data_IF_779008930234
#
_entry.id   IF_779008930234
#
_cell.length_a   1.000
_cell.length_b   1.000
_cell.length_c   1.000
_cell.angle_alpha   90.00
_cell.angle_beta   90.00
_cell.angle_gamma   90.00
#
_symmetry.space_group_name_H-M   'P 1'
#
loop_
_entity.id
_entity.type
_entity.pdbx_description
1 polymer ?
#
# COMPACT_ATOMS: atom_id res chain seq x y z
N UNK A 1 -28.04 1.76 7.41
CA UNK A 1 -26.40 2.79 8.10
C UNK A 1 -25.60 3.38 7.37
N UNK A 2 -25.80 4.80 7.75
CA UNK A 2 -24.82 5.66 7.47
C UNK A 2 -23.39 4.90 6.81
N UNK A 3 -22.94 5.09 5.75
CA UNK A 3 -21.65 4.75 5.14
C UNK A 3 -20.71 5.90 5.55
N UNK A 4 -20.11 5.61 6.58
CA UNK A 4 -18.71 6.06 7.65
C UNK A 4 -17.71 6.30 6.61
N UNK A 5 -18.02 6.74 4.89
CA UNK A 5 -17.05 7.52 4.24
C UNK A 5 -16.94 8.79 4.62
N UNK A 6 -15.66 9.47 5.00
CA UNK A 6 -15.79 10.99 5.12
C UNK A 6 -16.21 11.66 3.89
N UNK A 7 -16.94 12.14 4.14
CA UNK A 7 -17.45 13.16 2.66
C UNK A 7 -16.23 13.93 2.72
N UNK A 8 -15.80 14.62 3.32
CA UNK A 8 -14.60 15.60 3.16
C UNK A 8 -13.41 15.57 1.94
N UNK A 9 -13.52 14.18 1.39
CA UNK A 9 -12.54 13.77 0.25
C UNK A 9 -12.23 14.97 -0.63
N UNK A 10 -13.60 15.58 -1.30
CA UNK A 10 -13.67 16.68 -2.86
C UNK A 10 -13.95 17.97 -2.29
N UNK A 11 -12.73 18.64 -1.56
CA UNK A 11 -12.75 19.88 -1.57
C UNK A 11 -12.51 20.97 -2.72
N UNK A 12 -11.48 20.28 -3.65
CA UNK A 12 -11.02 20.46 -4.64
C UNK A 12 -12.01 21.15 -5.64
N UNK A 13 -11.98 22.30 -6.29
CA UNK A 13 -12.82 22.81 -7.32
C UNK A 13 -12.41 22.34 -8.25
N UNK A 14 -11.57 21.81 -8.83
CA UNK A 14 -11.22 21.25 -10.19
C UNK A 14 -11.47 19.70 -10.46
N UNK A 15 -11.80 18.86 -9.00
CA UNK A 15 -12.24 17.81 -8.68
C UNK A 15 -13.54 17.97 -8.93
N UNK A 16 -14.19 18.54 -8.16
CA UNK A 16 -15.43 18.65 -8.53
C UNK A 16 -16.23 19.55 -9.73
N UNK A 17 -15.11 19.77 -10.30
CA UNK A 17 -15.88 20.32 -11.85
C UNK A 17 -15.43 19.08 -12.81
N UNK A 18 -14.37 18.48 -12.91
CA UNK A 18 -14.21 17.03 -13.37
C UNK A 18 -15.34 15.90 -13.17
N UNK A 19 -15.79 15.75 -11.63
CA UNK A 19 -16.91 14.83 -11.13
C UNK A 19 -18.05 15.81 -11.89
N UNK A 20 -18.55 16.62 -11.98
CA UNK A 20 -19.48 17.16 -12.76
C UNK A 20 -19.75 16.95 -14.04
N UNK A 21 -18.79 16.89 -14.56
CA UNK A 21 -18.71 16.87 -16.27
C UNK A 21 -18.45 15.72 -16.67
N UNK A 22 -18.47 14.91 -15.90
CA UNK A 22 -18.67 13.16 -16.00
C UNK A 22 -19.80 13.01 -15.91
N UNK A 23 -20.75 12.94 -14.95
CA UNK A 23 -22.21 13.04 -14.49
C UNK A 23 -22.96 13.52 -15.88
N UNK A 24 -22.20 15.08 -16.50
CA UNK A 24 -23.20 15.40 -17.23
C UNK A 24 -23.18 14.56 -18.33
N UNK A 25 -21.93 14.05 -19.09
CA UNK A 25 -21.54 13.18 -20.02
C UNK A 25 -22.55 11.45 -20.10
N UNK A 26 -22.55 11.04 -19.03
CA UNK A 26 -23.25 9.74 -18.35
C UNK A 26 -24.78 10.07 -18.78
N UNK A 27 -25.41 11.11 -18.20
CA UNK A 27 -26.42 11.40 -17.78
C UNK A 27 -27.20 12.26 -19.49
N UNK A 28 -26.59 12.24 -20.54
CA UNK A 28 -27.51 12.72 -21.50
C UNK A 28 -27.26 12.65 -23.21
N UNK A 29 -28.28 12.05 -23.78
CA UNK A 29 -28.36 12.19 -25.04
C UNK A 29 -27.29 13.38 -25.47
N UNK A 30 -26.39 13.50 -25.59
CA UNK A 30 -25.57 14.47 -26.06
C UNK A 30 -25.83 14.66 -27.76
N UNK A 31 -25.63 15.68 -28.97
CA UNK A 31 -24.72 15.95 -30.20
C UNK A 31 -23.43 15.72 -29.51
N UNK A 32 -22.70 15.50 -30.66
CA UNK A 32 -21.09 15.15 -30.86
C UNK A 32 -20.35 16.40 -30.49
N UNK A 33 -21.08 17.37 -30.55
CA UNK A 33 -20.43 18.82 -30.59
C UNK A 33 -20.67 19.61 -29.41
N UNK A 34 -21.49 19.16 -28.26
CA UNK A 34 -21.50 19.21 -27.10
C UNK A 34 -20.78 18.62 -26.55
N UNK A 35 -20.59 17.69 -26.54
CA UNK A 35 -19.49 16.35 -25.87
C UNK A 35 -18.20 16.56 -26.26
N UNK A 36 -17.60 16.96 -27.57
CA UNK A 36 -16.30 17.58 -27.59
C UNK A 36 -16.09 18.72 -27.00
N UNK A 37 -16.90 19.61 -26.58
CA UNK A 37 -17.12 20.89 -26.29
C UNK A 37 -16.59 20.10 -24.55
N UNK A 38 -17.53 19.56 -23.94
CA UNK A 38 -17.02 19.29 -22.51
C UNK A 38 -15.64 18.54 -22.10
N UNK A 39 -15.40 17.64 -23.45
CA UNK A 39 -14.12 16.88 -22.94
C UNK A 39 -12.92 17.67 -23.41
N UNK A 40 -13.14 18.42 -24.07
CA UNK A 40 -11.74 19.42 -24.30
C UNK A 40 -11.94 20.56 -22.57
N UNK A 41 -13.11 20.66 -22.31
CA UNK A 41 -13.56 21.48 -21.13
C UNK A 41 -12.13 20.18 -19.80
N UNK A 42 -12.96 19.42 -20.07
CA UNK A 42 -12.07 18.35 -19.02
C UNK A 42 -10.76 18.59 -19.14
N UNK A 43 -10.35 18.53 -20.18
CA UNK A 43 -9.01 18.25 -20.87
C UNK A 43 -8.10 19.86 -19.87
N UNK A 44 -8.46 20.85 -20.54
CA UNK A 44 -8.02 22.11 -20.07
C UNK A 44 -7.46 22.00 -18.51
N UNK A 45 -9.10 21.67 -17.71
CA UNK A 45 -9.13 21.93 -16.54
C UNK A 45 -8.01 20.66 -15.65
N UNK A 46 -7.70 19.64 -16.60
CA UNK A 46 -6.56 18.17 -15.86
C UNK A 46 -5.62 19.00 -16.76
N UNK A 47 -5.21 19.77 -17.36
CA UNK A 47 -3.42 20.02 -17.89
C UNK A 47 -3.08 21.29 -16.72
N UNK A 48 -4.38 22.24 -16.82
CA UNK A 48 -4.42 23.35 -15.24
C UNK A 48 -3.61 22.31 -14.29
N UNK A 49 -4.33 21.46 -13.84
CA UNK A 49 -4.51 20.50 -12.46
C UNK A 49 -2.50 20.23 -12.62
N UNK A 50 -2.70 19.72 -14.03
CA UNK A 50 -1.15 19.04 -13.89
C UNK A 50 -0.03 20.00 -13.44
N UNK A 51 -0.02 21.14 -14.34
CA UNK A 51 0.71 22.33 -14.55
C UNK A 51 0.69 23.12 -13.57
N UNK A 52 0.02 23.10 -12.03
CA UNK A 52 0.27 23.22 -10.96
C UNK A 52 0.42 21.95 -10.02
N UNK A 53 1.34 20.88 -10.05
CA UNK A 53 1.14 19.55 -9.32
C UNK A 53 2.62 19.91 -9.13
N UNK A 54 3.07 19.47 -8.09
CA UNK A 54 4.49 19.68 -7.56
C UNK A 54 5.17 18.51 -8.07
N UNK A 55 6.76 18.39 -7.87
CA UNK A 55 7.87 17.44 -8.54
C UNK A 55 7.44 16.54 -8.27
N UNK A 56 7.38 15.25 -8.73
CA UNK A 56 7.68 13.77 -8.16
C UNK A 56 8.59 13.53 -7.06
N UNK A 57 8.11 13.06 -6.16
CA UNK A 57 8.74 12.38 -4.34
C UNK A 57 8.48 10.98 -4.78
N UNK A 58 9.42 10.82 -3.63
CA UNK A 58 9.09 9.31 -3.09
C UNK A 58 7.63 9.19 -1.82
N UNK A 59 6.84 8.29 -1.46
CA UNK A 59 5.70 7.98 -0.95
C UNK A 59 5.44 7.33 0.18
N UNK A 60 5.25 7.44 1.42
CA UNK A 60 4.71 6.59 2.20
C UNK A 60 3.23 6.16 2.10
N UNK A 61 3.28 4.63 2.21
CA UNK A 61 2.05 4.27 1.44
C UNK A 61 1.88 3.50 2.85
N UNK A 62 0.57 3.61 2.62
CA UNK A 62 -0.24 2.08 3.99
C UNK A 62 -1.57 1.81 3.17
N UNK A 63 -1.53 0.57 3.53
CA UNK A 63 -2.84 -0.30 2.97
C UNK A 63 -3.26 -1.14 4.14
N UNK A 64 -3.92 -0.58 4.67
CA UNK A 64 -4.61 -1.16 6.20
C UNK A 64 -6.03 -1.64 5.41
N UNK A 65 -6.86 -2.15 7.11
CA UNK A 65 -8.51 -2.29 6.88
C UNK A 65 -8.21 -3.76 7.25
N UNK A 66 -9.80 -4.17 7.21
CA UNK A 66 -10.06 -5.71 7.64
C UNK A 66 -10.18 -6.48 6.49
N UNK A 67 -10.47 -5.74 5.31
CA UNK A 67 -10.40 -6.83 4.07
C UNK A 67 -9.29 -7.37 3.19
N UNK A 68 -9.61 -8.23 2.70
CA UNK A 68 -8.45 -8.93 1.89
C UNK A 68 -7.91 -7.93 0.47
N UNK A 69 -6.33 -7.71 0.33
CA UNK A 69 -5.93 -7.27 -0.45
C UNK A 69 -4.69 -5.78 -0.96
N UNK A 70 -4.20 -5.99 0.43
CA UNK A 70 -3.63 -5.39 1.01
C UNK A 70 -1.76 -5.70 0.57
N UNK A 71 -1.61 -7.14 1.11
CA UNK A 71 -0.30 -7.71 0.64
C UNK A 71 -0.61 -7.33 -1.13
N UNK A 72 -1.44 -7.84 -1.67
CA UNK A 72 -1.63 -8.19 -3.22
C UNK A 72 -1.72 -6.99 -3.99
N UNK A 73 -2.06 -6.01 -3.04
CA UNK A 73 -2.31 -4.25 -3.61
C UNK A 73 -0.91 -3.97 -4.20
N UNK A 74 -0.09 -4.31 -2.75
CA UNK A 74 1.49 -3.95 -2.61
C UNK A 74 2.23 -4.52 -3.86
N UNK A 75 2.26 -5.87 -3.40
CA UNK A 75 2.76 -6.79 -4.47
C UNK A 75 2.78 -6.13 -6.28
N UNK A 76 1.52 -5.45 -6.36
CA UNK A 76 0.85 -4.71 -7.66
C UNK A 76 2.04 -3.28 -7.68
N UNK A 77 2.51 -2.84 -6.87
CA UNK A 77 3.46 -1.90 -7.26
C UNK A 77 4.87 -2.30 -6.55
N UNK A 78 5.22 -3.28 -6.42
CA UNK A 78 6.37 -3.81 -6.61
C UNK A 78 6.68 -4.48 -8.41
N UNK A 79 5.44 -5.42 -8.28
CA UNK A 79 5.68 -5.75 -9.70
C UNK A 79 5.91 -4.91 -11.14
N UNK A 80 4.82 -3.27 -10.58
CA UNK A 80 5.70 -1.90 -11.43
C UNK A 80 6.82 -1.27 -11.32
N UNK A 81 7.49 -1.33 -10.07
CA UNK A 81 8.82 -0.64 -10.29
C UNK A 81 9.67 -1.86 -10.87
N UNK A 82 9.59 -3.06 -10.44
CA UNK A 82 10.13 -4.36 -11.23
C UNK A 82 10.53 -4.00 -12.83
N UNK A 83 9.03 -3.67 -13.10
CA UNK A 83 9.03 -3.87 -14.71
C UNK A 83 9.67 -2.53 -15.11
N UNK A 84 9.86 -1.18 -14.38
CA UNK A 84 10.76 -0.09 -14.48
C UNK A 84 11.88 -0.06 -14.40
N UNK A 85 12.75 -1.47 -14.26
CA UNK A 85 13.78 -1.82 -13.96
C UNK A 85 14.50 -0.97 -12.59
N UNK A 86 13.70 -0.71 -11.55
CA UNK A 86 14.12 -0.08 -10.01
C UNK A 86 14.27 -1.69 -9.49
N UNK A 87 15.74 -1.34 -8.26
CA UNK A 87 15.10 -2.72 -7.18
C UNK A 87 14.44 -2.26 -6.25
N UNK A 88 13.70 -3.79 -6.18
CA UNK A 88 12.77 -3.83 -4.86
C UNK A 88 13.50 -3.94 -4.07
N UNK A 89 12.98 -4.04 -2.12
CA UNK A 89 13.66 -5.05 -1.03
C UNK A 89 11.82 -4.81 -0.47
N UNK A 90 11.68 -6.59 -0.25
CA UNK A 90 10.38 -6.85 0.50
C UNK A 90 11.00 -6.99 2.06
N UNK A 91 10.49 -7.04 2.89
CA UNK A 91 10.72 -7.25 4.03
C UNK A 91 9.19 -7.44 5.09
N UNK A 92 9.03 -8.58 5.33
CA UNK A 92 7.62 -9.73 5.75
C UNK A 92 7.89 -9.85 7.57
N UNK A 93 7.17 -9.18 8.20
CA UNK A 93 6.86 -8.93 9.26
C UNK A 93 6.02 -10.62 9.98
N UNK A 94 5.89 -10.95 11.07
CA UNK A 94 5.36 -12.12 11.22
C UNK A 94 5.31 -13.63 10.58
N UNK A 95 5.36 -13.34 8.79
CA UNK A 95 5.57 -14.47 8.19
C UNK A 95 6.99 -14.91 7.97
N UNK A 96 6.65 -16.39 8.19
CA UNK A 96 8.36 -17.10 8.60
C UNK A 96 7.73 -19.03 8.00
N UNK A 97 7.53 -19.62 8.05
CA UNK A 97 6.94 -20.99 7.94
C UNK A 97 6.27 -21.00 6.24
N UNK A 98 5.69 -20.25 5.59
CA UNK A 98 5.54 -20.79 4.46
C UNK A 98 6.08 -19.97 3.56
N UNK A 99 6.13 -20.16 2.13
CA UNK A 99 7.29 -19.82 1.38
C UNK A 99 6.05 -19.15 0.22
N UNK A 100 5.40 -17.65 0.23
CA UNK A 100 4.47 -17.25 -0.86
C UNK A 100 4.83 -17.79 -2.26
N UNK A 101 3.84 -17.74 -3.05
CA UNK A 101 4.19 -18.31 -4.08
C UNK A 101 4.74 -17.20 -4.96
N UNK A 102 3.83 -16.05 -4.83
CA UNK A 102 4.92 -14.72 -5.27
C UNK A 102 6.47 -14.66 -5.56
N UNK A 103 6.90 -15.05 -4.40
CA UNK A 103 8.63 -14.88 -4.14
C UNK A 103 9.24 -16.03 -5.31
N UNK A 104 8.40 -17.25 -5.76
CA UNK A 104 8.48 -18.32 -7.24
C UNK A 104 8.22 -17.05 -8.27
N UNK A 105 6.90 -16.48 -8.23
CA UNK A 105 6.61 -15.89 -9.24
C UNK A 105 7.97 -14.48 -9.53
N UNK A 106 8.46 -14.30 -8.83
CA UNK A 106 9.59 -12.90 -8.64
C UNK A 106 10.76 -13.21 -8.72
N UNK A 107 10.94 -14.30 -8.80
CA UNK A 107 12.87 -15.43 -8.97
C UNK A 107 13.34 -14.95 -10.49
N UNK A 108 12.60 -14.36 -11.32
CA UNK A 108 13.12 -13.96 -12.52
C UNK A 108 14.14 -12.35 -12.32
N UNK A 109 13.46 -11.58 -10.99
CA UNK A 109 13.67 -10.17 -10.66
C UNK A 109 15.05 -10.44 -9.53
N UNK A 110 15.95 -11.62 -9.47
CA UNK A 110 17.12 -12.02 -8.83
C UNK A 110 18.02 -10.90 -8.20
N UNK A 111 18.27 -10.48 -9.39
CA UNK A 111 19.21 -8.90 -9.53
C UNK A 111 18.95 -7.94 -9.17
N UNK A 112 17.54 -7.58 -9.40
CA UNK A 112 16.47 -6.47 -8.90
C UNK A 112 15.75 -6.36 -7.05
N UNK A 113 15.53 -7.37 -6.85
CA UNK A 113 14.48 -7.85 -5.59
C UNK A 113 15.49 -8.73 -4.61
N UNK A 114 15.29 -7.98 -3.33
CA UNK A 114 15.65 -8.50 -2.35
C UNK A 114 14.25 -8.89 -1.36
N UNK A 115 13.87 -10.23 -1.32
CA UNK A 115 13.35 -11.00 -0.16
C UNK A 115 13.25 -11.26 0.81
N UNK A 116 12.97 -10.56 1.64
CA UNK A 116 13.33 -11.34 3.45
C UNK A 116 12.04 -11.52 4.26
N UNK A 117 11.57 -12.83 4.08
CA UNK A 117 10.63 -13.56 5.54
C UNK A 117 11.64 -13.21 6.71
N UNK A 118 11.42 -12.83 7.86
CA UNK A 118 11.67 -12.64 8.78
C UNK A 118 10.95 -12.72 9.92
N UNK A 119 9.88 -13.30 9.90
CA UNK A 119 8.83 -13.89 11.37
C UNK A 119 8.81 -15.26 11.38
N UNK A 120 7.64 -15.90 12.22
CA UNK A 120 8.12 -17.06 12.19
C UNK A 120 6.87 -17.88 12.14
N UNK A 121 5.77 -17.30 11.43
CA UNK A 121 4.36 -17.56 11.50
C UNK A 121 3.70 -16.89 12.63
N UNK A 122 2.29 -17.04 12.71
CA UNK A 122 1.29 -16.23 13.28
C UNK A 122 1.60 -16.58 14.36
N UNK A 123 1.66 -15.45 16.00
CA UNK A 123 1.49 -15.73 17.24
C UNK A 123 1.16 -16.73 18.04
N UNK A 124 -0.04 -16.89 17.37
CA UNK A 124 -0.65 -18.27 18.34
C UNK A 124 -0.19 -19.50 18.18
N UNK A 125 0.74 -19.58 17.13
CA UNK A 125 1.88 -20.88 16.81
C UNK A 125 3.11 -20.81 18.11
N UNK A 126 4.01 -19.28 18.09
CA UNK A 126 4.55 -18.91 18.34
C UNK A 126 4.27 -18.62 20.03
N UNK A 127 4.25 -19.46 20.68
CA UNK A 127 3.99 -18.94 22.47
C UNK A 127 5.09 -18.01 23.37
N UNK A 128 5.49 -17.19 22.83
CA UNK A 128 6.86 -17.31 23.29
C UNK A 128 7.37 -15.50 22.53
N UNK A 129 6.57 -14.78 23.08
CA UNK A 129 6.46 -13.21 23.02
C UNK A 129 8.25 -12.02 22.69
N UNK A 130 9.19 -12.56 24.03
CA UNK A 130 10.41 -12.13 23.54
C UNK A 130 10.97 -12.54 22.50
N UNK A 131 10.81 -13.87 22.16
CA UNK A 131 11.55 -14.20 20.28
C UNK A 131 10.41 -12.95 19.74
N UNK A 132 9.35 -13.33 19.12
CA UNK A 132 8.23 -12.64 18.32
C UNK A 132 8.75 -10.68 18.39
N UNK A 133 9.10 -10.35 19.90
CA UNK A 133 9.86 -8.77 20.14
C UNK A 133 11.87 -8.94 18.96
N UNK A 134 12.06 -9.86 19.38
CA UNK A 134 13.75 -10.04 18.51
C UNK A 134 13.24 -10.02 17.33
N UNK A 135 12.15 -10.73 16.76
CA UNK A 135 12.19 -10.92 15.26
C UNK A 135 11.71 -9.71 14.47
N UNK A 136 11.01 -8.94 15.10
CA UNK A 136 10.06 -7.72 14.61
C UNK A 136 11.29 -6.68 14.62
N UNK A 137 12.53 -6.17 16.14
CA UNK A 137 13.15 -5.61 15.89
C UNK A 137 14.62 -5.88 14.67
N UNK A 138 15.04 -7.33 14.20
CA UNK A 138 15.63 -7.78 13.26
C UNK A 138 15.34 -7.42 12.02
N UNK A 139 13.94 -7.35 12.05
CA UNK A 139 13.40 -7.59 10.14
C UNK A 139 12.99 -5.59 10.16
N UNK A 140 12.87 -5.27 11.40
CA UNK A 140 12.87 -3.53 11.32
C UNK A 140 14.28 -3.10 11.29
N UNK A 141 15.80 -3.54 11.67
CA UNK A 141 16.53 -3.38 11.23
C UNK A 141 16.86 -3.59 10.04
N UNK A 142 16.52 -4.67 9.58
CA UNK A 142 17.09 -4.97 8.13
C UNK A 142 15.95 -3.83 7.26
N UNK A 143 15.05 -3.38 7.25
CA UNK A 143 14.44 -2.66 6.53
C UNK A 143 14.91 -1.32 6.87
N UNK A 144 15.41 -1.22 8.06
CA UNK A 144 16.30 -0.03 7.65
C UNK A 144 17.72 0.34 6.82
N UNK A 145 18.08 -0.45 6.33
CA UNK A 145 19.04 -1.02 5.49
C UNK A 145 18.70 -0.93 4.11
N UNK A 146 17.70 -1.40 3.77
CA UNK A 146 16.81 -0.46 2.61
C UNK A 146 16.63 0.45 2.23
N UNK A 147 16.00 0.74 3.27
CA UNK A 147 14.89 2.36 3.29
C UNK A 147 16.51 3.23 3.31
N UNK A 148 17.96 3.06 3.94
CA UNK A 148 18.48 4.33 3.91
C UNK A 148 19.33 3.97 2.22
N UNK A 149 19.47 2.79 2.24
CA UNK A 149 20.09 2.32 0.58
C UNK A 149 19.70 2.87 -0.69
N UNK A 150 20.29 3.89 -1.13
CA UNK A 150 19.79 4.61 -2.66
C UNK A 150 19.17 3.41 -3.30
N UNK A 151 20.30 2.75 -3.76
CA UNK A 151 20.14 1.75 -4.94
C UNK A 151 18.64 1.01 -5.13
N UNK A 152 17.85 1.52 -3.64
CA UNK A 152 16.39 0.44 -3.68
C UNK A 152 15.54 1.91 -4.02
N UNK A 153 14.58 1.71 -4.88
CA UNK A 153 13.29 2.58 -5.19
C UNK A 153 12.78 2.47 -4.28
N UNK A 154 12.19 1.29 -4.16
CA UNK A 154 10.57 1.10 -3.59
C UNK A 154 11.03 0.15 -2.32
N UNK A 155 10.25 -0.10 -1.37
CA UNK A 155 10.85 -0.90 0.06
C UNK A 155 9.77 -1.40 0.32
N UNK A 156 9.39 -2.51 0.53
CA UNK A 156 7.58 -3.07 1.26
C UNK A 156 7.37 -3.51 2.30
N UNK A 157 7.67 -3.10 3.70
CA UNK A 157 7.10 -3.47 4.54
C UNK A 157 5.37 -4.65 4.79
N UNK A 158 5.55 -5.95 4.67
CA UNK A 158 4.16 -6.32 4.09
C UNK A 158 4.00 -6.84 6.18
N UNK A 159 3.16 -6.35 6.44
CA UNK A 159 3.01 -7.12 7.84
C UNK A 159 3.05 -6.01 8.86
N UNK A 160 3.83 -5.57 8.88
CA UNK A 160 4.59 -4.02 9.58
C UNK A 160 3.70 -3.36 10.73
N UNK A 161 2.21 -3.06 10.35
CA UNK A 161 1.03 -2.86 10.94
C UNK A 161 0.74 -3.65 12.00
N UNK A 162 1.05 -4.98 11.61
CA UNK A 162 0.15 -5.98 12.99
C UNK A 162 1.36 -6.86 13.97
N UNK A 163 3.15 -6.35 13.73
CA UNK A 163 3.53 -6.07 14.50
C UNK A 163 3.51 -4.25 15.40
N UNK A 164 3.08 -4.05 15.21
CA UNK A 164 2.77 -2.63 15.73
C UNK A 164 1.61 -2.69 16.59
N UNK A 165 0.29 -3.06 16.24
CA UNK A 165 -0.45 -3.15 16.81
C UNK A 165 -0.30 -4.36 17.66
N UNK A 166 0.39 -5.46 17.69
CA UNK A 166 1.04 -5.96 18.88
C UNK A 166 1.65 -5.74 20.01
N UNK A 167 2.72 -4.51 19.76
CA UNK A 167 3.38 -3.54 20.79
C UNK A 167 4.65 -4.40 20.53
N UNK A 168 4.97 -4.46 19.45
CA UNK A 168 6.40 -5.55 18.86
C UNK A 168 7.72 -4.51 18.94
N UNK A 169 6.55 -3.21 17.62
CA UNK A 169 8.15 -2.31 17.42
C UNK A 169 6.89 -1.06 18.18
N UNK A 170 7.74 -0.24 17.88
CA UNK A 170 7.00 1.44 18.74
C UNK A 170 6.58 1.98 17.61
N UNK A 171 5.75 2.55 17.35
CA UNK A 171 5.27 3.72 15.79
C UNK A 171 6.52 4.63 15.89
N UNK A 172 7.11 5.35 16.85
CA UNK A 172 7.90 6.43 16.92
C UNK A 172 9.09 6.24 16.51
N UNK A 173 9.53 4.76 16.88
CA UNK A 173 10.75 4.26 15.99
C UNK A 173 10.76 4.34 14.03
N UNK A 174 9.56 3.28 13.99
CA UNK A 174 9.05 3.89 12.33
C UNK A 174 9.11 4.71 11.96
N UNK A 175 8.31 5.53 12.24
CA UNK A 175 7.99 7.03 11.97
C UNK A 175 9.66 7.77 11.89
N UNK A 176 10.13 7.80 13.04
CA UNK A 176 11.90 8.55 13.52
C UNK A 176 12.58 7.69 11.47
N UNK A 177 12.60 6.23 11.23
CA UNK A 177 13.34 5.44 10.02
C UNK A 177 12.45 6.00 8.95
N UNK A 178 11.22 6.24 8.68
CA UNK A 178 10.72 6.46 7.80
C UNK A 178 10.93 7.83 7.55
N UNK A 179 11.39 8.53 8.44
CA UNK A 179 11.64 10.06 7.76
C UNK A 179 13.16 10.22 7.71
N UNK A 180 14.07 9.22 7.50
CA UNK A 180 15.16 9.02 7.05
C UNK A 180 15.41 8.64 5.61
N UNK A 181 14.04 8.22 4.98
CA UNK A 181 14.05 7.77 3.47
C UNK A 181 14.63 8.81 2.38
N UNK A 182 15.04 8.52 1.22
CA UNK A 182 15.56 9.58 0.60
C UNK A 182 14.78 9.93 -0.12
N UNK A 183 14.67 11.33 -0.44
CA UNK A 183 13.53 11.99 -1.21
C UNK A 183 12.65 11.53 -2.34
N UNK A 184 13.36 10.61 -3.31
CA UNK A 184 12.97 9.74 -3.84
C UNK A 184 11.90 8.24 -4.06
N UNK A 185 12.26 8.05 -2.92
CA UNK A 185 12.18 6.55 -2.60
C UNK A 185 10.97 6.25 -1.32
N UNK A 186 10.36 4.94 -2.13
CA UNK A 186 8.66 4.76 -1.79
C UNK A 186 9.05 3.99 -0.76
N UNK A 187 8.20 3.73 0.56
CA UNK A 187 7.86 2.72 1.40
C UNK A 187 6.76 2.24 1.68
N UNK A 188 6.19 1.04 0.74
CA UNK A 188 4.75 0.78 1.41
C UNK A 188 5.10 -0.04 2.82
N UNK A 189 3.60 0.23 3.58
CA UNK A 189 3.47 -0.55 4.77
C UNK A 189 1.99 -1.22 4.37
N UNK A 190 1.88 -2.68 4.92
CA UNK A 190 0.85 -2.95 5.12
C UNK A 190 0.16 -3.99 6.45
N UNK A 191 -1.28 -4.69 6.18
CA UNK A 191 -1.37 -5.26 7.30
C UNK A 191 -2.53 -4.43 8.43
N UNK A 192 -3.01 -5.14 9.32
CA UNK A 192 -4.66 -4.35 9.86
C UNK A 192 -3.98 -3.51 11.11
N UNK A 193 -4.88 -2.30 10.96
CA UNK A 193 -4.81 -1.90 11.79
C UNK A 193 -3.74 -0.89 12.17
N UNK A 194 -3.34 -0.38 10.92
CA UNK A 194 -2.28 0.93 11.21
C UNK A 194 -2.40 1.82 12.13
N UNK A 195 -1.52 2.20 12.94
CA UNK A 195 -1.06 3.19 14.24
C UNK A 195 -2.11 4.83 13.03
N UNK A 196 -2.74 5.59 14.58
CA UNK A 196 -3.38 7.14 13.44
C UNK A 196 -1.91 8.23 13.76
N UNK A 197 -1.12 7.92 13.86
CA UNK A 197 0.23 8.75 13.86
C UNK A 197 1.09 8.22 12.73
N UNK A 198 0.65 6.65 11.99
CA UNK A 198 1.47 6.47 11.14
C UNK A 198 0.50 6.60 9.66
N UNK A 199 -0.51 6.67 9.98
CA UNK A 199 -1.69 7.49 8.93
C UNK A 199 -1.53 8.77 8.59
N UNK A 200 -1.30 9.60 9.79
CA UNK A 200 -1.38 10.77 9.41
C UNK A 200 0.10 11.32 8.67
N UNK A 201 0.92 10.25 8.74
CA UNK A 201 2.27 10.83 8.12
C UNK A 201 2.15 10.43 6.58
N UNK A 202 1.49 9.11 6.21
CA UNK A 202 1.81 9.07 5.06
C UNK A 202 0.89 9.82 4.02
N UNK A 203 1.52 9.68 3.00
CA UNK A 203 0.94 10.37 1.76
C UNK A 203 0.21 9.62 1.02
N UNK A 204 -0.20 8.29 0.99
CA UNK A 204 -1.49 7.26 0.75
C UNK A 204 -2.37 6.51 1.12
N UNK A 205 -2.99 6.50 2.01
CA UNK A 205 -3.34 5.62 2.54
C UNK A 205 -4.66 4.95 2.24
N UNK A 206 -4.92 3.83 2.18
CA UNK A 206 -6.02 2.70 1.46
C UNK A 206 -6.62 2.21 2.27
N UNK A 207 -7.77 2.15 3.00
CA UNK A 207 -8.36 1.31 3.96
C UNK A 207 -9.53 0.28 2.90
N UNK A 208 -8.89 -1.00 3.55
CA UNK A 208 -9.86 -2.32 2.53
C UNK A 208 -10.54 -2.73 3.56
N UNK A 209 -11.89 -2.12 3.54
CA UNK A 209 -13.13 -2.37 3.87
C UNK A 209 -13.86 -3.97 3.60
N UNK A 210 -13.53 -5.06 4.44
CA UNK A 210 -14.35 -6.41 4.25
C UNK A 210 -15.82 -6.07 3.80
N UNK A 211 -16.38 -5.34 2.98
CA UNK A 211 -17.76 -6.08 2.70
C UNK A 211 -18.26 -7.48 2.67
N UNK A 212 -17.53 -8.18 1.71
CA UNK A 212 -17.95 -9.49 1.72
C UNK A 212 -16.73 -10.58 2.17
N UNK A 213 -16.73 -11.84 2.68
CA UNK A 213 -15.79 -12.71 2.57
C UNK A 213 -16.28 -14.08 2.04
N UNK A 214 -15.73 -14.64 1.20
CA UNK A 214 -16.14 -16.39 1.01
C UNK A 214 -15.79 -17.15 2.29
N UNK A 215 -14.84 -16.69 2.98
CA UNK A 215 -14.86 -17.76 4.39
C UNK A 215 -16.14 -17.07 5.12
N UNK A 216 -16.03 -15.74 5.36
CA UNK A 216 -16.85 -15.44 6.44
C UNK A 216 -18.37 -15.69 6.87
N UNK A 217 -18.79 -15.12 5.37
CA UNK A 217 -20.13 -15.70 4.36
C UNK A 217 -20.49 -16.51 3.92
N UNK A 218 -19.74 -18.02 3.40
CA UNK A 218 -19.78 -19.15 2.80
C UNK A 218 -19.04 -20.15 3.08
N UNK A 219 -18.30 -20.37 4.19
CA UNK A 219 -17.48 -20.95 4.86
C UNK A 219 -16.70 -21.29 3.89
N UNK A 220 -16.34 -20.88 2.53
CA UNK A 220 -15.03 -21.29 1.92
C UNK A 220 -13.75 -21.45 2.43
N UNK A 221 -12.55 -22.55 2.25
CA UNK A 221 -11.65 -22.59 2.53
C UNK A 221 -10.57 -21.80 1.89
N UNK A 222 -9.67 -21.19 2.32
CA UNK A 222 -8.76 -20.88 1.07
C UNK A 222 -7.79 -22.03 0.08
N UNK A 223 -8.06 -21.10 -1.09
CA UNK A 223 -7.62 -21.61 -2.27
C UNK A 223 -6.34 -20.76 -3.06
N UNK A 224 -5.42 -21.77 -3.20
CA UNK A 224 -4.22 -21.85 -4.05
C UNK A 224 -4.74 -21.14 -5.10
N UNK A 225 -3.91 -20.21 -5.42
CA UNK A 225 -3.93 -18.57 -6.36
C UNK A 225 -4.95 -17.64 -5.91
N UNK A 226 -5.36 -17.45 -4.78
CA UNK A 226 -6.14 -16.37 -4.49
C UNK A 226 -6.20 -16.23 -3.21
N UNK A 227 -5.82 -16.82 -1.82
CA UNK A 227 -5.37 -16.61 -0.65
C UNK A 227 -4.17 -16.74 -0.29
N UNK A 228 -3.29 -17.96 -1.31
CA UNK A 228 -1.76 -18.19 -1.24
C UNK A 228 -1.25 -18.48 -2.04
#
# INVERSE_FOLDING_TARGET
MKSDTPEELNTNPADQEISRLIDEVISSSQTDEKYRQKMQRRKEVQDQRIAKAIPEKGLIIVNTGHGKGKTTAALGMVLRSLGHGHKVAIVQFIKGAWEPAEKRAFSHWENQLEFHAMGEGFTWETQDRDRDLDKAAAAWEKSLEFINNPDFKLVLLDEINIALKLGYLQVQEVLAGLAQKPADKHVILTGRGAPPALIEKADLVTEMTLVKHPFKDQGVKAQAGIEY
#
